data_IF_167969212406
#
_entry.id   IF_167969212406
#
_cell.length_a   1.000
_cell.length_b   1.000
_cell.length_c   1.000
_cell.angle_alpha   90.00
_cell.angle_beta   90.00
_cell.angle_gamma   90.00
#
_symmetry.space_group_name_H-M   'P 1'
#
loop_
_entity.id
_entity.type
_entity.pdbx_description
1 polymer ?
#
# COMPACT_ATOMS: atom_id res chain seq x y z
N UNK A 1 12.60 -20.59 -6.32
CA UNK A 1 13.02 -19.49 -6.85
C UNK A 1 12.66 -18.61 -5.99
N UNK A 2 13.65 -17.40 -6.26
CA UNK A 2 13.00 -16.24 -5.69
C UNK A 2 12.34 -15.21 -6.40
N UNK A 3 11.91 -15.33 -7.41
CA UNK A 3 10.81 -14.71 -8.58
C UNK A 3 9.91 -13.64 -8.38
N UNK A 4 10.26 -12.34 -8.17
CA UNK A 4 9.29 -11.36 -8.22
C UNK A 4 8.49 -11.44 -9.04
N UNK A 5 6.98 -11.35 -8.77
CA UNK A 5 6.00 -11.38 -9.84
C UNK A 5 5.44 -9.87 -10.15
N UNK A 6 5.13 -9.89 -11.16
CA UNK A 6 4.27 -8.05 -11.32
C UNK A 6 2.60 -8.80 -11.55
N UNK A 7 1.92 -8.64 -10.98
CA UNK A 7 0.59 -8.37 -11.31
C UNK A 7 -0.14 -7.28 -11.53
N UNK A 8 -1.48 -6.23 -13.11
CA UNK A 8 -1.42 -5.00 -12.89
C UNK A 8 -2.76 -5.24 -13.07
N UNK A 9 -3.78 -4.77 -12.27
CA UNK A 9 -5.15 -4.71 -12.28
C UNK A 9 -5.99 -3.34 -12.69
N UNK A 10 -6.50 -3.55 -13.48
CA UNK A 10 -7.70 -2.00 -14.26
C UNK A 10 -8.99 -2.05 -13.71
N UNK A 11 -9.12 -0.98 -13.19
CA UNK A 11 -10.63 -0.62 -12.23
C UNK A 11 -11.62 -0.22 -13.83
N UNK A 12 -12.73 -0.94 -14.27
CA UNK A 12 -13.55 -0.84 -14.77
C UNK A 12 -14.03 0.23 -14.91
N UNK A 13 -14.30 0.71 -13.54
CA UNK A 13 -15.12 1.76 -13.29
C UNK A 13 -14.50 2.77 -13.11
N UNK A 14 -13.09 3.37 -13.09
CA UNK A 14 -11.99 4.66 -12.58
C UNK A 14 -11.23 4.49 -13.56
N UNK A 15 -10.81 3.72 -14.22
CA UNK A 15 -9.78 3.68 -15.05
C UNK A 15 -8.37 3.34 -14.69
N UNK A 16 -8.66 3.36 -13.20
CA UNK A 16 -6.90 3.49 -12.34
C UNK A 16 -6.70 2.46 -12.53
N UNK A 17 -5.62 2.32 -12.56
CA UNK A 17 -4.28 0.99 -12.85
C UNK A 17 -3.72 0.43 -11.40
N UNK A 18 -4.15 -0.41 -10.99
CA UNK A 18 -3.17 -0.63 -10.11
C UNK A 18 -2.19 -1.76 -10.15
N UNK A 19 -1.36 -2.11 -8.86
CA UNK A 19 -0.37 -3.07 -8.83
C UNK A 19 0.17 -4.09 -7.72
N UNK A 20 0.14 -4.85 -8.26
CA UNK A 20 0.80 -5.96 -6.83
C UNK A 20 1.82 -6.74 -7.16
N UNK A 21 3.22 -6.56 -6.58
CA UNK A 21 4.21 -7.01 -6.30
C UNK A 21 4.29 -8.12 -5.66
N UNK A 22 4.66 -9.75 -6.01
CA UNK A 22 4.73 -10.99 -4.70
C UNK A 22 6.08 -11.12 -5.02
N UNK A 23 6.24 -11.83 -3.77
CA UNK A 23 7.77 -12.70 -3.53
C UNK A 23 7.22 -13.72 -2.82
N UNK A 24 8.17 -14.59 -3.47
CA UNK A 24 8.05 -16.32 -2.85
C UNK A 24 6.36 -16.88 -2.86
N UNK A 25 6.38 -18.07 -2.70
CA UNK A 25 5.04 -18.87 -2.56
C UNK A 25 4.26 -18.55 -1.84
N UNK A 26 2.88 -17.54 -1.96
CA UNK A 26 1.94 -16.92 -1.66
C UNK A 26 1.11 -18.08 -1.34
N UNK A 27 0.57 -18.35 -0.23
CA UNK A 27 -0.46 -19.26 0.43
C UNK A 27 -1.93 -18.66 1.35
N UNK A 28 -2.76 -18.97 0.91
CA UNK A 28 -3.69 -18.62 1.99
C UNK A 28 -3.84 -18.96 3.69
N UNK A 29 -3.23 -20.12 3.84
CA UNK A 29 -3.00 -20.49 4.79
C UNK A 29 -1.65 -20.30 6.12
N UNK A 30 -0.78 -19.55 5.23
CA UNK A 30 0.69 -19.18 5.66
C UNK A 30 0.74 -17.87 6.00
N UNK A 31 1.10 -17.02 7.05
CA UNK A 31 0.95 -15.59 7.08
C UNK A 31 2.46 -15.03 6.37
N UNK A 32 1.91 -13.91 5.37
CA UNK A 32 3.08 -12.99 4.29
C UNK A 32 3.07 -11.58 4.76
N UNK A 33 4.57 -11.27 4.74
CA UNK A 33 4.28 -9.43 5.10
C UNK A 33 3.44 -9.14 3.59
N UNK A 34 2.93 -8.19 4.19
CA UNK A 34 1.94 -7.08 3.17
C UNK A 34 2.43 -5.85 3.48
N UNK A 35 2.34 -4.93 2.54
CA UNK A 35 1.94 -3.50 2.16
C UNK A 35 0.49 -3.29 1.40
N UNK A 36 0.02 -2.47 1.81
CA UNK A 36 -0.98 -1.43 0.73
C UNK A 36 -0.47 -0.31 1.04
N UNK A 37 -0.38 0.37 -0.27
CA UNK A 37 -0.60 2.00 -0.41
C UNK A 37 -1.01 2.27 -1.40
N UNK A 38 -0.94 3.54 -1.19
CA UNK A 38 -1.46 4.48 -2.79
C UNK A 38 -0.54 5.04 -3.23
N UNK A 39 -0.21 5.63 -4.06
CA UNK A 39 1.23 6.03 -5.00
C UNK A 39 0.79 7.51 -4.90
N UNK A 40 2.65 7.94 -4.18
CA UNK A 40 3.06 9.09 -4.06
C UNK A 40 4.11 9.38 -4.42
N UNK A 41 4.28 10.20 -5.47
CA UNK A 41 5.52 10.86 -6.03
C UNK A 41 6.35 11.03 -5.07
N UNK A 42 6.20 12.17 -4.40
CA UNK A 42 7.39 12.72 -3.95
C UNK A 42 7.37 11.68 -2.95
N UNK A 43 6.90 10.96 -1.77
CA UNK A 43 7.56 9.37 -0.91
C UNK A 43 7.82 8.48 -1.91
N UNK A 44 7.30 8.21 -2.76
CA UNK A 44 8.05 7.12 -3.04
C UNK A 44 8.87 6.93 -4.55
N UNK A 45 8.87 7.85 -5.15
CA UNK A 45 9.84 8.18 -6.38
C UNK A 45 11.02 8.84 -5.80
N UNK A 46 11.31 10.58 -4.70
CA UNK A 46 11.85 10.85 -4.38
C UNK A 46 12.24 10.90 -2.68
N UNK A 47 11.74 9.87 -2.39
CA UNK A 47 12.21 9.23 -1.12
C UNK A 47 11.91 10.56 -0.09
N UNK A 48 11.06 11.63 -0.16
CA UNK A 48 10.75 12.26 0.44
C UNK A 48 10.42 12.43 2.09
N UNK A 49 10.60 13.01 3.21
CA UNK A 49 10.70 12.75 4.47
C UNK A 49 9.53 14.03 4.80
N UNK A 50 8.76 13.76 5.78
CA UNK A 50 8.07 15.37 6.27
C UNK A 50 8.45 14.99 7.81
N UNK A 51 8.50 16.09 8.58
CA UNK A 51 9.08 16.07 9.95
C UNK A 51 7.32 15.59 10.72
N UNK A 52 7.40 14.72 11.71
CA UNK A 52 6.40 13.94 12.47
C UNK A 52 5.67 12.72 11.66
N UNK A 53 6.59 12.27 10.33
CA UNK A 53 6.44 11.31 9.40
C UNK A 53 7.08 9.78 9.28
N UNK A 54 8.19 10.13 9.78
CA UNK A 54 9.11 9.49 9.58
C UNK A 54 8.65 7.55 10.16
N UNK A 55 7.40 7.55 10.81
CA UNK A 55 7.56 6.20 11.29
C UNK A 55 6.51 5.44 10.37
N UNK A 56 6.28 5.94 8.79
CA UNK A 56 5.86 4.82 7.92
C UNK A 56 6.13 4.52 6.93
N UNK A 57 5.70 3.28 6.76
CA UNK A 57 7.31 2.38 5.35
C UNK A 57 6.53 3.08 4.02
N UNK A 58 8.04 3.60 3.77
CA UNK A 58 8.21 4.34 2.14
C UNK A 58 7.89 2.68 0.99
N UNK A 59 7.90 2.80 -0.22
CA UNK A 59 7.78 1.81 -1.10
C UNK A 59 9.15 0.86 -0.89
N UNK A 60 10.40 1.96 -0.97
CA UNK A 60 11.87 1.24 -0.62
C UNK A 60 12.08 0.63 0.69
N UNK A 61 11.48 0.90 1.78
CA UNK A 61 11.69 -0.31 2.82
C UNK A 61 10.67 -0.81 2.73
N UNK A 62 9.72 -0.99 2.38
CA UNK A 62 8.37 -1.81 2.00
C UNK A 62 8.93 -3.48 1.10
N UNK A 63 9.58 -2.86 -0.02
CA UNK A 63 10.21 -3.71 -0.92
C UNK A 63 11.39 -4.16 -0.40
N UNK A 64 12.62 -3.57 0.55
CA UNK A 64 13.39 -4.52 1.09
C UNK A 64 13.27 -5.05 2.48
N UNK A 65 12.39 -4.94 2.96
CA UNK A 65 11.54 -5.74 4.49
C UNK A 65 10.94 -7.20 3.54
N UNK A 66 10.11 -6.97 2.95
CA UNK A 66 9.59 -8.30 1.95
C UNK A 66 10.78 -9.01 1.31
N UNK A 67 11.53 -8.38 0.35
CA UNK A 67 12.91 -9.23 -0.19
C UNK A 67 13.95 -9.78 1.07
N UNK A 68 14.35 -9.49 2.43
CA UNK A 68 14.53 -9.89 3.58
C UNK A 68 14.08 -10.75 3.81
N UNK A 69 13.02 -10.86 4.19
CA UNK A 69 11.80 -12.08 4.75
C UNK A 69 11.94 -13.01 3.65
N UNK A 70 11.79 -12.65 2.39
CA UNK A 70 11.98 -14.09 1.15
C UNK A 70 10.70 -14.00 0.98
N UNK A 71 9.32 -13.69 1.27
CA UNK A 71 7.64 -13.97 0.68
C UNK A 71 7.19 -12.82 1.66
N UNK A 72 5.89 -12.39 0.58
CA UNK A 72 5.57 -11.23 0.52
C UNK A 72 4.65 -10.49 -0.26
N UNK A 73 4.20 -9.89 -0.49
CA UNK A 73 3.45 -8.54 -1.32
C UNK A 73 2.82 -7.22 -0.59
N UNK A 74 3.41 -6.70 -2.06
CA UNK A 74 3.14 -5.69 -2.29
C UNK A 74 1.94 -4.53 -2.86
N UNK A 75 0.87 -4.18 -2.43
CA UNK A 75 -0.18 -3.71 -3.55
C UNK A 75 0.14 -2.23 -3.75
N UNK A 76 0.12 -1.55 -4.45
CA UNK A 76 0.27 -0.06 -5.12
C UNK A 76 -1.17 0.26 -5.73
N UNK A 77 -1.80 1.31 -4.91
CA UNK A 77 -3.36 1.31 -5.37
C UNK A 77 -3.29 2.57 -5.94
N UNK A 78 -3.45 2.85 -7.45
CA UNK A 78 -3.56 4.18 -8.13
C UNK A 78 -4.75 4.97 -7.87
N UNK A 79 -4.34 6.07 -8.26
CA UNK A 79 -5.53 7.02 -7.96
C UNK A 79 -5.56 7.89 -9.21
N UNK A 80 -7.17 8.23 -9.44
CA UNK A 80 -7.72 9.04 -10.23
C UNK A 80 -6.53 10.80 -10.15
N UNK A 81 -5.06 11.16 -10.40
CA UNK A 81 -4.48 12.66 -10.45
C UNK A 81 -4.46 12.89 -11.47
N UNK A 82 -4.88 14.68 -11.34
CA UNK A 82 -4.66 15.24 -12.20
C UNK A 82 -3.28 16.06 -12.03
N UNK A 83 -2.32 16.57 -13.24
CA UNK A 83 -1.00 17.00 -12.86
C UNK A 83 -1.03 18.19 -12.58
N UNK A 84 -1.96 19.15 -12.19
CA UNK A 84 -2.36 20.33 -11.89
C UNK A 84 -1.64 19.70 -10.18
N UNK A 85 -2.73 18.53 -9.41
CA UNK A 85 -2.58 18.22 -8.14
C UNK A 85 -1.53 18.31 -7.51
N UNK A 86 -0.66 17.44 -8.63
CA UNK A 86 0.83 16.57 -8.37
C UNK A 86 1.40 17.83 -8.26
N UNK A 87 1.22 18.88 -9.40
CA UNK A 87 2.53 19.92 -9.18
C UNK A 87 2.13 21.41 -7.98
N UNK A 88 1.05 21.01 -7.54
CA UNK A 88 0.55 21.65 -6.17
C UNK A 88 1.22 20.94 -4.66
N UNK A 89 1.30 19.93 -5.34
CA UNK A 89 1.73 19.05 -3.40
C UNK A 89 3.18 19.29 -3.84
N UNK A 90 4.07 19.38 -5.37
CA UNK A 90 5.16 19.99 -5.14
C UNK A 90 5.80 20.71 -4.79
N UNK A 91 4.94 21.80 -5.41
CA UNK A 91 5.25 23.83 -4.76
C UNK A 91 4.89 23.49 -3.54
N UNK A 92 4.17 23.35 -2.56
CA UNK A 92 3.66 23.69 -1.34
C UNK A 92 4.55 22.42 -0.30
N UNK A 93 5.34 21.82 -0.79
CA UNK A 93 5.80 20.53 0.07
C UNK A 93 7.10 21.37 0.87
N UNK A 94 7.06 21.40 2.44
CA UNK A 94 7.01 19.63 3.33
C UNK A 94 5.51 20.11 3.42
N UNK A 95 4.86 21.78 3.67
CA UNK A 95 3.41 22.17 4.07
C UNK A 95 2.14 21.76 2.95
N UNK A 96 2.38 20.76 2.13
CA UNK A 96 1.12 20.61 1.23
C UNK A 96 0.21 20.40 1.95
N UNK A 97 -1.14 21.22 1.52
CA UNK A 97 -2.34 21.65 2.01
C UNK A 97 -2.99 20.30 2.00
N UNK A 98 -3.94 19.65 2.97
CA UNK A 98 -4.44 18.31 2.97
C UNK A 98 -5.14 18.21 1.63
N UNK A 99 -5.22 17.85 0.30
CA UNK A 99 -5.65 17.23 -0.50
C UNK A 99 -7.30 16.97 -0.47
N UNK A 100 -7.66 17.93 -0.71
CA UNK A 100 -9.31 17.54 -0.18
C UNK A 100 -10.26 16.76 -0.97
N UNK A 101 -9.10 15.87 -1.54
CA UNK A 101 -9.75 14.24 -2.22
C UNK A 101 -9.83 13.36 -0.90
N UNK A 102 -11.56 13.69 -0.13
CA UNK A 102 -11.92 12.77 -0.10
C UNK A 102 -10.79 11.56 1.30
N UNK A 103 -10.43 12.77 2.07
CA UNK A 103 -9.71 12.36 3.36
C UNK A 103 -10.98 11.87 4.43
N UNK A 104 -11.74 11.87 3.77
CA UNK A 104 -13.00 10.95 4.53
C UNK A 104 -12.87 9.71 4.61
N UNK A 105 -13.47 8.93 5.42
CA UNK A 105 -13.58 7.71 5.73
C UNK A 105 -13.60 6.52 4.83
N UNK A 106 -14.38 7.38 3.62
CA UNK A 106 -15.28 6.53 1.64
C UNK A 106 -13.82 6.55 1.39
N UNK A 107 -12.90 7.29 0.83
CA UNK A 107 -11.55 7.47 0.66
C UNK A 107 -10.99 6.07 0.99
N UNK A 108 -10.69 5.96 2.52
CA UNK A 108 -9.36 5.35 2.98
C UNK A 108 -10.16 3.70 2.62
N UNK A 109 -11.56 3.64 2.88
CA UNK A 109 -12.32 2.37 2.83
C UNK A 109 -11.83 1.92 1.45
N UNK A 110 -12.15 2.94 -0.10
CA UNK A 110 -12.09 2.04 -1.39
C UNK A 110 -10.48 2.32 -1.71
N UNK A 111 -9.70 2.07 -0.66
CA UNK A 111 -8.26 2.17 -0.57
C UNK A 111 -7.86 0.32 -0.14
N UNK A 112 -8.64 0.42 0.60
CA UNK A 112 -8.86 -0.91 1.65
C UNK A 112 -9.38 -2.11 0.86
N UNK A 113 -10.69 -1.59 0.07
CA UNK A 113 -11.73 -2.37 -0.46
C UNK A 113 -10.72 -3.35 -1.66
N UNK A 114 -10.10 -1.80 -2.76
CA UNK A 114 -9.87 -2.51 -3.70
C UNK A 114 -8.30 -3.34 -3.40
N UNK A 115 -7.56 -3.00 -2.21
CA UNK A 115 -6.34 -3.25 -1.80
C UNK A 115 -6.60 -4.84 -1.34
N UNK A 116 -7.47 -5.63 -0.11
CA UNK A 116 -7.75 -6.45 -0.81
C UNK A 116 -8.62 -7.59 -1.79
N UNK A 117 -9.21 -6.74 -2.39
CA UNK A 117 -9.70 -7.89 -3.86
C UNK A 117 -8.03 -8.29 -4.56
N UNK A 118 -7.50 -7.53 -4.36
CA UNK A 118 -6.14 -7.80 -5.02
C UNK A 118 -5.19 -8.45 -4.22
N UNK A 119 -5.41 -8.49 -3.11
CA UNK A 119 -4.45 -9.53 -2.06
C UNK A 119 -4.99 -10.87 -2.41
N UNK A 120 -6.70 -10.85 -1.88
CA UNK A 120 -7.09 -11.70 -2.38
C UNK A 120 -7.10 -12.86 -3.84
N UNK A 121 -6.48 -12.62 -4.84
CA UNK A 121 -6.81 -12.61 -5.99
C UNK A 121 -5.49 -13.34 -6.33
N UNK A 122 -4.16 -12.41 -5.76
CA UNK A 122 -2.83 -12.65 -5.55
C UNK A 122 -2.63 -14.29 -4.51
N UNK A 123 -3.43 -14.53 -3.77
CA UNK A 123 -3.41 -15.62 -3.26
C UNK A 123 -3.33 -15.06 -1.34
N UNK A 124 -3.37 -14.37 -1.10
CA UNK A 124 -3.10 -14.21 0.33
C UNK A 124 -4.57 -14.39 1.10
N UNK A 125 -4.68 -14.51 2.38
CA UNK A 125 -5.38 -15.49 3.67
C UNK A 125 -4.79 -14.73 4.94
N UNK A 126 -3.72 -14.85 5.45
CA UNK A 126 -3.35 -14.69 6.60
C UNK A 126 -1.97 -13.18 6.07
N UNK A 127 -1.68 -11.79 6.81
CA UNK A 127 -1.30 -11.20 5.93
C UNK A 127 -0.32 -10.76 8.16
N UNK A 128 1.05 -10.41 7.82
CA UNK A 128 1.97 -9.38 8.84
C UNK A 128 1.84 -8.16 7.49
N UNK A 129 1.34 -7.39 8.36
CA UNK A 129 0.70 -6.08 7.71
C UNK A 129 1.74 -4.30 7.96
N UNK A 130 2.91 -4.44 7.25
CA UNK A 130 3.42 -3.49 7.70
C UNK A 130 2.53 -2.16 7.42
N UNK A 131 1.80 -1.96 8.34
CA UNK A 131 1.34 -0.44 8.99
C UNK A 131 1.43 -0.35 10.62
N UNK A 132 0.97 1.02 11.44
CA UNK A 132 0.68 0.81 12.22
C UNK A 132 -1.09 0.36 12.43
N UNK A 133 -1.64 0.00 13.58
CA UNK A 133 -2.76 -0.73 13.46
C UNK A 133 -3.46 0.28 14.00
N UNK A 134 -3.86 1.61 13.35
CA UNK A 134 -4.87 2.56 13.64
C UNK A 134 -5.61 2.68 12.77
N UNK A 135 -4.66 2.10 11.35
CA UNK A 135 -5.24 2.41 9.95
C UNK A 135 -6.06 1.53 9.26
N UNK A 136 -6.17 0.35 9.67
CA UNK A 136 -6.41 -0.76 8.83
C UNK A 136 -7.44 -1.98 9.53
N UNK A 137 -8.16 -1.34 10.52
CA UNK A 137 -9.32 -2.25 11.34
C UNK A 137 -10.09 -2.98 10.25
N UNK A 138 -10.15 -2.37 9.19
CA UNK A 138 -11.57 -2.80 8.71
C UNK A 138 -11.03 -4.26 6.93
N UNK A 139 -9.75 -4.40 7.29
CA UNK A 139 -9.26 -5.77 6.62
C UNK A 139 -10.15 -6.80 6.21
N UNK A 140 -10.27 -7.10 7.98
CA UNK A 140 -10.37 -8.83 8.12
C UNK A 140 -12.10 -8.76 7.66
N UNK A 141 -12.83 -7.73 6.78
CA UNK A 141 -14.21 -8.31 6.20
C UNK A 141 -14.28 -8.66 5.11
N UNK A 142 -12.73 -8.83 4.23
CA UNK A 142 -12.81 -9.81 3.13
C UNK A 142 -12.09 -10.89 3.06
N UNK A 143 -12.64 -11.79 3.93
CA UNK A 143 -11.53 -13.28 4.32
C UNK A 143 -10.40 -13.17 4.37
N UNK A 144 -9.82 -11.74 4.81
CA UNK A 144 -8.20 -11.86 4.98
C UNK A 144 -8.39 -11.45 6.23
N UNK A 145 -7.37 -12.21 6.91
CA UNK A 145 -6.75 -12.07 8.59
C UNK A 145 -5.54 -10.94 8.51
N UNK A 146 -5.65 -10.23 9.39
CA UNK A 146 -4.12 -9.30 9.80
C UNK A 146 -3.70 -10.26 10.91
N UNK A 147 -2.56 -11.07 11.38
CA UNK A 147 -2.01 -11.79 12.21
C UNK A 147 -1.24 -10.43 13.30
N UNK A 148 -0.60 -10.15 12.89
CA UNK A 148 0.13 -8.62 12.95
C UNK A 148 0.42 -7.84 12.16
N UNK A 149 1.00 -6.43 13.10
CA UNK A 149 0.98 -5.25 12.71
C UNK A 149 2.51 -4.92 12.74
N UNK A 150 3.30 -4.68 11.92
CA UNK A 150 4.74 -4.43 11.62
C UNK A 150 5.31 -3.34 11.69
N UNK A 151 4.88 -2.43 13.01
CA UNK A 151 5.50 -1.32 12.50
C UNK A 151 6.88 -1.03 12.16
N UNK A 152 7.17 0.00 11.73
CA UNK A 152 8.75 0.37 11.37
C UNK A 152 9.58 1.20 12.37
N UNK A 153 10.57 0.54 12.94
CA UNK A 153 11.62 0.86 13.77
C UNK A 153 11.91 2.09 13.32
N UNK A 154 11.74 3.44 14.75
CA UNK A 154 12.25 4.63 14.25
C UNK A 154 13.96 4.38 13.97
#
# INVERSE_FOLDING_TARGET
MNSKQLHTYKDNISNCVHYALSKGDISENEPCLVRVQVINILRDLFNTTRPGFNDTWSLTDSMQRIAEEGKGVLVLVGQESNQSEELDQIMHFPNVPPVQRHSNEAGAYRVIGTGSQILRNVGVGKMRLLSSPTKFNAISGFDLEVVEFVEKEA
#
